data_IF_363611511680
#
_entry.id   IF_363611511680
#
_cell.length_a   1.000
_cell.length_b   1.000
_cell.length_c   1.000
_cell.angle_alpha   90.00
_cell.angle_beta   90.00
_cell.angle_gamma   90.00
#
_symmetry.space_group_name_H-M   'P 1'
#
loop_
_entity.id
_entity.type
_entity.pdbx_description
1 polymer ?
#
# COMPACT_ATOMS: atom_id res chain seq x y z
N UNK A 1 -16.70 1.14 -18.66
CA UNK A 1 -15.60 0.19 -18.91
C UNK A 1 -14.05 1.34 -19.29
N UNK A 2 -13.15 1.11 -18.18
CA UNK A 2 -12.53 2.07 -18.30
C UNK A 2 -10.98 1.44 -18.93
N UNK A 3 -10.44 2.26 -19.74
CA UNK A 3 -8.59 1.63 -19.59
C UNK A 3 -7.76 2.17 -18.70
N UNK A 4 -7.17 0.99 -18.00
CA UNK A 4 -6.37 1.16 -16.89
C UNK A 4 -5.14 0.68 -17.24
N UNK A 5 -4.00 1.50 -16.76
CA UNK A 5 -2.40 1.28 -16.27
C UNK A 5 -2.47 0.85 -15.05
N UNK A 6 -1.91 -0.36 -14.69
CA UNK A 6 -1.28 -0.32 -13.23
C UNK A 6 0.32 -0.48 -13.68
N UNK A 7 0.87 0.33 -12.85
CA UNK A 7 2.36 0.78 -12.69
C UNK A 7 2.68 -0.18 -11.59
N UNK A 8 3.82 -1.26 -11.48
CA UNK A 8 3.88 -2.03 -10.82
C UNK A 8 3.42 -3.46 -10.34
N UNK A 9 2.79 -3.95 -11.30
CA UNK A 9 2.45 -5.58 -11.12
C UNK A 9 3.19 -6.56 -10.38
N UNK A 10 3.10 -6.16 -9.18
CA UNK A 10 3.78 -7.39 -8.16
C UNK A 10 2.55 -8.17 -7.71
N UNK A 11 2.44 -8.54 -6.40
CA UNK A 11 1.10 -9.91 -5.72
C UNK A 11 0.44 -8.87 -5.77
N UNK A 12 0.00 -7.20 -5.51
CA UNK A 12 -1.25 -6.50 -5.41
C UNK A 12 -1.78 -6.19 -6.54
N UNK A 13 -0.53 -5.70 -7.44
CA UNK A 13 -0.93 -4.66 -8.79
C UNK A 13 -1.91 -6.03 -9.67
N UNK A 14 -0.72 -7.29 -9.91
CA UNK A 14 -1.45 -8.35 -10.26
C UNK A 14 -2.63 -8.82 -9.74
N UNK A 15 -2.77 -9.19 -9.25
CA UNK A 15 -3.89 -9.81 -8.53
C UNK A 15 -5.21 -8.32 -8.55
N UNK A 16 -5.02 -6.86 -8.79
CA UNK A 16 -6.02 -5.96 -9.00
C UNK A 16 -6.35 -5.98 -10.35
N UNK A 17 -5.03 -6.45 -10.88
CA UNK A 17 -5.42 -6.18 -12.52
C UNK A 17 -6.55 -7.27 -12.88
N UNK A 18 -6.29 -8.84 -12.10
CA UNK A 18 -7.40 -9.76 -12.62
C UNK A 18 -8.78 -9.35 -12.14
N UNK A 19 -8.75 -8.65 -10.61
CA UNK A 19 -10.09 -8.29 -10.25
C UNK A 19 -10.73 -7.21 -11.47
N UNK A 20 -10.05 -5.95 -11.71
CA UNK A 20 -10.67 -5.33 -12.65
C UNK A 20 -10.62 -5.91 -13.94
N UNK A 21 -9.88 -6.73 -14.68
CA UNK A 21 -10.47 -7.40 -15.89
C UNK A 21 -11.41 -7.67 -15.66
N UNK A 22 -11.85 -8.59 -14.22
CA UNK A 22 -12.94 -9.19 -13.86
C UNK A 22 -14.34 -8.65 -14.27
N UNK A 23 -14.06 -7.60 -13.77
CA UNK A 23 -15.27 -6.00 -13.79
C UNK A 23 -15.30 -5.33 -15.00
N UNK A 24 -14.89 -5.81 -16.02
CA UNK A 24 -14.76 -5.48 -17.49
C UNK A 24 -14.02 -4.48 -17.51
N UNK A 25 -12.78 -4.04 -17.12
CA UNK A 25 -11.64 -2.84 -17.55
C UNK A 25 -11.04 -3.11 -18.32
N UNK A 26 -10.33 -2.77 -19.62
CA UNK A 26 -8.88 -3.23 -19.94
C UNK A 26 -7.98 -2.36 -19.05
N UNK A 27 -7.64 -3.63 -18.57
CA UNK A 27 -5.85 -3.42 -17.87
C UNK A 27 -5.08 -3.36 -18.70
N UNK A 28 -4.06 -2.76 -18.54
CA UNK A 28 -2.59 -2.76 -19.25
C UNK A 28 -1.48 -3.21 -17.47
N UNK A 29 -0.87 -3.96 -17.52
CA UNK A 29 0.33 -3.83 -16.45
C UNK A 29 1.36 -3.25 -16.83
N UNK A 30 2.04 -2.27 -16.21
CA UNK A 30 3.72 -1.95 -16.90
C UNK A 30 4.48 -2.70 -15.49
N UNK A 31 5.36 -3.22 -16.20
CA UNK A 31 6.53 -4.35 -15.06
C UNK A 31 7.67 -4.64 -16.00
N UNK A 32 9.34 -4.67 -15.64
CA UNK A 32 9.85 -5.24 -15.45
C UNK A 32 10.10 -6.11 -16.67
N UNK A 33 9.80 -7.22 -15.58
CA UNK A 33 9.65 -8.43 -15.71
C UNK A 33 8.66 -9.28 -16.04
N UNK A 34 7.63 -9.13 -16.84
CA UNK A 34 6.44 -9.48 -16.90
C UNK A 34 6.11 -11.68 -17.27
N UNK A 35 5.10 -12.07 -16.63
CA UNK A 35 5.51 -13.40 -16.55
C UNK A 35 5.21 -13.68 -18.08
N UNK A 36 6.49 -15.11 -18.50
CA UNK A 36 6.56 -15.51 -19.55
C UNK A 36 5.52 -16.46 -20.24
N UNK A 37 4.32 -17.02 -19.38
CA UNK A 37 3.15 -18.01 -19.64
C UNK A 37 1.89 -16.74 -18.80
N UNK A 38 1.15 -15.77 -19.53
CA UNK A 38 0.00 -14.96 -19.04
C UNK A 38 -1.01 -16.09 -19.94
N UNK A 39 -2.15 -15.95 -19.18
CA UNK A 39 -2.82 -16.67 -19.58
C UNK A 39 -3.61 -15.90 -20.78
N UNK A 40 -2.99 -14.76 -21.15
CA UNK A 40 -4.23 -13.70 -22.16
C UNK A 40 -4.99 -12.80 -21.33
N UNK A 41 -5.05 -12.76 -20.20
CA UNK A 41 -5.85 -11.99 -19.40
C UNK A 41 -5.81 -10.21 -19.29
N UNK A 42 -4.55 -10.47 -19.24
CA UNK A 42 -3.61 -9.01 -18.83
C UNK A 42 -2.92 -8.81 -20.19
N UNK A 43 -2.77 -7.79 -20.73
CA UNK A 43 -1.55 -7.07 -21.34
C UNK A 43 -0.40 -6.46 -20.79
N UNK A 44 0.50 -6.97 -21.43
CA UNK A 44 1.83 -6.20 -20.47
C UNK A 44 2.49 -5.40 -21.54
N UNK A 45 3.26 -4.30 -20.79
CA UNK A 45 3.86 -2.85 -21.27
C UNK A 45 4.97 -3.53 -20.54
N UNK A 46 6.25 -4.26 -21.03
CA UNK A 46 7.81 -4.07 -20.40
C UNK A 46 8.31 -2.64 -20.25
N UNK A 47 8.60 -2.45 -19.36
CA UNK A 47 9.18 -1.21 -18.70
C UNK A 47 10.12 -0.78 -17.70
N UNK A 48 11.05 -0.50 -17.63
CA UNK A 48 11.62 0.64 -15.75
C UNK A 48 11.63 1.67 -15.82
N UNK A 49 10.30 2.34 -15.11
CA UNK A 49 9.84 3.77 -15.00
C UNK A 49 11.07 4.53 -14.56
N UNK A 50 12.23 4.12 -14.49
CA UNK A 50 13.45 4.77 -13.75
C UNK A 50 14.09 5.00 -14.91
N UNK A 51 13.71 4.62 -16.27
CA UNK A 51 14.26 4.48 -17.61
C UNK A 51 13.78 5.15 -18.40
N UNK A 52 13.53 6.60 -18.32
CA UNK A 52 12.71 7.51 -19.44
C UNK A 52 12.66 6.82 -20.83
N UNK A 53 13.77 6.76 -21.73
CA UNK A 53 13.78 6.10 -22.89
C UNK A 53 12.54 4.79 -23.20
N UNK A 54 12.81 3.89 -21.96
CA UNK A 54 11.81 2.20 -21.71
C UNK A 54 10.05 2.93 -21.88
N UNK A 55 9.70 4.08 -21.91
CA UNK A 55 8.45 4.77 -21.33
C UNK A 55 8.47 5.51 -23.28
N UNK A 56 9.22 5.42 -23.79
CA UNK A 56 8.71 6.41 -25.42
C UNK A 56 7.51 5.60 -26.11
N UNK A 57 7.22 4.00 -25.77
CA UNK A 57 6.28 3.66 -26.96
C UNK A 57 5.25 3.35 -25.88
N UNK A 58 5.38 3.78 -24.43
CA UNK A 58 4.41 3.59 -23.73
C UNK A 58 2.57 4.25 -23.66
N UNK A 59 1.35 3.56 -24.35
CA UNK A 59 0.24 4.43 -24.79
C UNK A 59 0.08 5.20 -23.52
N UNK A 60 -1.18 6.07 -24.13
CA UNK A 60 -1.17 7.49 -23.02
C UNK A 60 -2.06 7.65 -22.87
N UNK A 61 -3.15 7.22 -23.90
CA UNK A 61 -5.10 7.16 -23.40
C UNK A 61 -5.72 6.25 -22.61
N UNK A 62 -5.00 6.12 -21.18
CA UNK A 62 -5.47 5.61 -20.23
C UNK A 62 -6.71 6.17 -19.47
N UNK A 63 -7.80 6.09 -19.05
CA UNK A 63 -8.40 6.63 -18.12
C UNK A 63 -7.66 6.95 -16.59
N UNK A 64 -7.07 6.07 -16.14
CA UNK A 64 -6.94 5.86 -14.57
C UNK A 64 -5.65 4.85 -14.65
N UNK A 65 -4.36 5.14 -13.83
CA UNK A 65 -3.48 4.97 -13.66
C UNK A 65 -2.68 5.08 -12.07
N UNK A 66 -2.46 3.53 -11.99
CA UNK A 66 -2.33 2.72 -10.21
C UNK A 66 -0.91 2.92 -10.13
N UNK A 67 -0.73 3.73 -9.26
CA UNK A 67 0.94 3.14 -9.21
C UNK A 67 0.95 2.57 -7.39
N UNK A 68 1.56 1.37 -7.95
CA UNK A 68 1.46 0.38 -6.92
C UNK A 68 3.07 -0.29 -6.98
N UNK A 69 4.15 0.58 -7.16
CA UNK A 69 5.42 0.27 -7.09
C UNK A 69 6.13 0.27 -5.85
N UNK A 70 6.80 -0.65 -5.37
CA UNK A 70 7.71 -0.49 -4.40
C UNK A 70 9.09 -0.69 -4.82
N UNK A 71 10.07 0.08 -3.72
CA UNK A 71 11.45 0.23 -4.34
C UNK A 71 11.80 -1.56 -3.96
N UNK A 72 13.14 -1.61 -4.49
CA UNK A 72 13.75 -2.59 -4.23
C UNK A 72 14.46 -2.89 -3.08
N UNK A 73 15.06 -1.88 -3.17
CA UNK A 73 15.78 -1.59 -1.85
C UNK A 73 15.52 -0.58 -1.32
N UNK A 74 16.07 -0.63 0.60
CA UNK A 74 15.70 -0.50 1.98
C UNK A 74 16.39 0.94 2.02
N UNK A 75 17.35 1.46 0.79
CA UNK A 75 17.90 2.75 1.18
C UNK A 75 17.18 3.81 0.08
N UNK A 76 17.26 5.38 1.00
CA UNK A 76 17.29 6.32 0.58
C UNK A 76 17.13 6.56 -0.92
N UNK A 77 18.08 5.80 -1.85
CA UNK A 77 18.84 5.82 -3.56
C UNK A 77 17.31 4.99 -3.92
N UNK A 78 17.02 4.10 -3.72
CA UNK A 78 15.84 3.09 -3.93
C UNK A 78 14.85 3.58 -4.11
N UNK A 79 14.70 4.44 -2.89
CA UNK A 79 12.96 5.07 -2.75
C UNK A 79 13.67 6.42 -3.79
N UNK A 80 14.23 7.14 -3.95
CA UNK A 80 14.35 8.37 -4.83
C UNK A 80 13.83 7.79 -6.08
N UNK A 81 14.26 6.97 -6.73
CA UNK A 81 14.54 6.01 -7.97
C UNK A 81 12.85 5.99 -8.54
N UNK A 82 12.80 5.44 -7.74
CA UNK A 82 11.05 5.02 -7.38
C UNK A 82 10.23 6.49 -7.72
N UNK A 83 10.47 7.28 -6.45
CA UNK A 83 9.18 7.98 -5.86
C UNK A 83 9.60 9.25 -6.17
N UNK A 84 10.46 9.37 -6.82
CA UNK A 84 11.13 10.58 -7.25
C UNK A 84 11.29 10.50 -8.60
N UNK A 85 12.39 10.20 -9.79
CA UNK A 85 12.46 10.16 -10.82
C UNK A 85 11.90 8.96 -11.72
N UNK A 86 11.13 7.58 -10.90
CA UNK A 86 10.04 7.12 -11.55
C UNK A 86 9.19 8.01 -11.89
N UNK A 87 8.70 8.35 -11.09
CA UNK A 87 7.33 9.13 -11.36
C UNK A 87 7.09 10.39 -12.06
N UNK A 88 8.45 11.06 -11.75
CA UNK A 88 8.71 12.30 -12.93
C UNK A 88 8.61 11.86 -14.29
N UNK A 89 9.27 10.65 -14.85
CA UNK A 89 9.21 10.49 -15.85
C UNK A 89 7.86 9.69 -16.44
N UNK A 90 6.94 9.41 -15.63
CA UNK A 90 5.49 9.43 -15.99
C UNK A 90 4.66 10.42 -16.20
N UNK A 91 4.67 10.96 -15.27
CA UNK A 91 4.43 12.80 -15.27
C UNK A 91 4.49 13.29 -16.60
N UNK A 92 6.36 13.35 -17.02
CA UNK A 92 6.32 13.88 -17.95
C UNK A 92 6.16 13.30 -19.39
N UNK A 93 5.86 11.64 -19.79
CA UNK A 93 5.19 11.08 -19.96
C UNK A 93 3.71 11.30 -20.64
N UNK A 94 3.00 11.55 -19.52
CA UNK A 94 1.97 11.94 -20.14
C UNK A 94 1.16 13.19 -20.03
N UNK A 95 2.26 13.98 -19.48
CA UNK A 95 1.64 15.48 -19.86
C UNK A 95 2.26 15.31 -21.20
N UNK A 96 3.23 15.28 -21.68
CA UNK A 96 4.08 15.72 -23.14
C UNK A 96 2.83 15.68 -24.34
N UNK A 97 1.93 14.16 -24.05
CA UNK A 97 0.93 13.74 -24.53
C UNK A 97 0.16 14.46 -24.44
N UNK A 98 -0.27 15.52 -23.83
CA UNK A 98 -1.31 16.42 -23.34
C UNK A 98 -2.61 15.52 -22.57
N UNK A 99 -2.45 14.66 -21.92
CA UNK A 99 -3.36 13.31 -21.24
C UNK A 99 -2.99 13.45 -19.89
N UNK A 100 -4.68 13.36 -19.16
CA UNK A 100 -4.87 13.83 -18.33
C UNK A 100 -5.27 12.53 -17.44
N UNK A 101 -4.85 11.48 -16.96
CA UNK A 101 -5.62 10.60 -16.55
C UNK A 101 -5.54 10.47 -14.90
N UNK A 102 -6.63 10.11 -14.43
CA UNK A 102 -6.70 10.01 -12.94
C UNK A 102 -5.94 9.18 -11.97
N UNK A 103 -5.23 9.52 -11.01
CA UNK A 103 -4.15 8.46 -10.41
C UNK A 103 -4.32 8.35 -8.83
N UNK A 104 -4.11 6.70 -8.66
CA UNK A 104 -4.36 5.86 -7.51
C UNK A 104 -2.91 5.57 -7.34
N UNK A 105 -2.57 6.53 -6.13
CA UNK A 105 -1.17 6.74 -5.81
C UNK A 105 -1.39 5.60 -4.26
N UNK A 106 -0.61 4.29 -3.96
CA UNK A 106 -0.69 3.71 -3.57
C UNK A 106 0.80 3.93 -2.56
N UNK A 107 0.52 4.39 -1.25
CA UNK A 107 1.61 5.10 -0.28
C UNK A 107 1.17 4.26 0.98
N UNK A 108 2.39 4.82 1.87
CA UNK A 108 2.37 4.07 2.97
C UNK A 108 1.74 4.78 4.65
N UNK A 109 1.60 4.30 5.63
CA UNK A 109 1.32 4.92 6.64
C UNK A 109 2.28 5.09 7.58
N UNK A 110 3.62 5.05 7.00
CA UNK A 110 4.79 5.39 7.58
C UNK A 110 5.16 7.18 7.22
N UNK A 111 4.30 7.66 6.53
CA UNK A 111 4.44 9.07 6.46
C UNK A 111 3.73 9.73 7.95
N UNK A 112 2.98 9.28 8.84
CA UNK A 112 2.90 9.53 9.83
C UNK A 112 3.65 9.43 10.80
N UNK A 113 4.45 10.35 11.68
CA UNK A 113 6.07 10.64 12.24
C UNK A 113 5.22 10.68 14.01
N UNK A 114 3.92 10.27 13.96
CA UNK A 114 3.54 10.10 15.93
C UNK A 114 4.27 9.31 16.04
N UNK A 115 4.78 8.83 17.24
CA UNK A 115 5.61 8.39 18.40
C UNK A 115 5.18 7.93 19.56
N UNK A 116 3.74 8.29 19.87
CA UNK A 116 3.77 7.93 21.27
C UNK A 116 2.32 6.94 21.66
N UNK A 117 1.78 6.45 20.60
CA UNK A 117 0.51 5.63 20.56
C UNK A 117 -0.78 6.03 19.96
N UNK A 118 -0.57 7.72 19.87
CA UNK A 118 -1.80 8.82 19.04
C UNK A 118 -2.72 7.55 17.88
N UNK A 119 -4.33 8.06 17.69
CA UNK A 119 -4.26 8.13 16.89
C UNK A 119 -4.11 8.80 15.52
N UNK A 120 -4.20 8.50 14.39
CA UNK A 120 -4.28 9.40 13.44
C UNK A 120 -4.95 8.73 12.43
N UNK A 121 -5.30 9.49 11.40
CA UNK A 121 -6.47 9.48 10.13
C UNK A 121 -5.76 10.24 8.71
N UNK A 122 -6.43 10.62 7.91
CA UNK A 122 -5.94 11.29 6.81
C UNK A 122 -6.08 12.68 7.16
N UNK A 123 -6.69 13.14 8.40
CA UNK A 123 -6.02 14.90 8.86
C UNK A 123 -4.94 15.16 9.29
N UNK A 124 -4.68 13.62 9.88
CA UNK A 124 -3.51 14.26 11.05
C UNK A 124 -2.15 14.50 10.39
N UNK A 125 -1.37 15.57 10.81
CA UNK A 125 0.03 15.75 10.12
C UNK A 125 0.70 15.13 9.85
N UNK A 126 1.76 14.36 8.44
CA UNK A 126 2.17 13.80 7.31
C UNK A 126 3.31 13.91 7.50
N UNK A 127 4.15 13.98 8.61
CA UNK A 127 5.17 14.69 8.62
C UNK A 127 6.30 13.66 9.29
N UNK A 128 7.07 12.76 8.47
CA UNK A 128 7.69 11.67 8.41
C UNK A 128 9.24 12.12 8.95
N UNK A 129 9.71 11.39 9.56
CA UNK A 129 11.27 11.89 10.29
C UNK A 129 12.40 10.79 9.20
N UNK A 130 12.07 9.99 8.61
CA UNK A 130 12.88 8.81 7.78
C UNK A 130 13.07 9.20 6.45
N UNK A 131 13.97 9.22 5.82
CA UNK A 131 14.30 9.61 4.47
C UNK A 131 13.38 9.12 3.43
N UNK A 132 13.65 7.66 3.32
CA UNK A 132 12.26 7.08 2.58
C UNK A 132 10.88 7.20 2.55
N UNK A 133 10.63 7.39 3.61
CA UNK A 133 8.87 8.03 4.08
C UNK A 133 8.32 9.82 3.24
N UNK A 134 9.51 10.25 3.35
CA UNK A 134 9.86 11.30 3.26
C UNK A 134 9.50 11.67 1.54
N UNK A 135 10.44 10.61 0.92
CA UNK A 135 10.23 10.76 -0.43
C UNK A 135 8.66 10.16 -0.74
N UNK A 136 8.38 9.07 0.17
CA UNK A 136 6.99 8.94 -0.36
C UNK A 136 5.97 9.83 -0.36
N UNK A 137 5.92 10.95 0.71
CA UNK A 137 5.20 12.00 0.87
C UNK A 137 5.28 13.21 0.02
N UNK A 138 6.84 13.30 -0.23
CA UNK A 138 6.69 14.22 -1.57
C UNK A 138 5.96 13.97 -2.66
N UNK A 139 5.98 12.44 -2.97
CA UNK A 139 4.88 11.95 -4.04
C UNK A 139 3.68 12.17 -4.15
N UNK A 140 3.48 11.80 -2.87
CA UNK A 140 2.12 12.08 -2.18
C UNK A 140 1.60 13.62 -2.80
N UNK A 141 2.08 14.31 -2.20
CA UNK A 141 1.96 15.86 -2.17
C UNK A 141 2.05 16.16 -3.95
N UNK A 142 3.16 16.06 -4.49
CA UNK A 142 2.87 16.08 -6.00
C UNK A 142 1.71 15.87 -6.99
N UNK A 143 0.78 14.69 -6.72
CA UNK A 143 0.05 13.92 -7.23
C UNK A 143 -1.20 14.43 -6.59
N UNK A 144 -1.75 15.00 -5.05
CA UNK A 144 -1.90 15.78 -4.76
C UNK A 144 -2.42 17.36 -5.41
N UNK A 145 -1.58 17.56 -5.59
CA UNK A 145 -1.31 19.03 -6.29
C UNK A 145 -1.44 19.12 -7.80
N UNK A 146 -1.62 18.27 -8.62
CA UNK A 146 -1.55 17.77 -10.10
C UNK A 146 -2.84 18.20 -10.04
N UNK A 147 -3.52 17.63 -9.45
CA UNK A 147 -5.27 16.99 -9.75
C UNK A 147 -5.87 17.09 -8.27
N UNK A 148 -7.00 17.87 -8.31
CA UNK A 148 -7.93 16.91 -7.28
C UNK A 148 -8.50 16.00 -6.77
N UNK A 149 -8.48 15.60 -7.77
CA UNK A 149 -9.31 13.88 -8.42
C UNK A 149 -8.81 13.13 -8.02
N UNK A 150 -6.97 13.06 -8.06
CA UNK A 150 -6.71 12.22 -7.84
C UNK A 150 -6.21 11.74 -6.22
N UNK A 151 -5.83 10.58 -6.01
CA UNK A 151 -6.24 9.68 -5.13
C UNK A 151 -4.78 9.02 -4.17
N UNK A 152 -4.86 9.66 -2.66
CA UNK A 152 -3.75 8.66 -2.52
C UNK A 152 -4.31 7.52 -1.40
N UNK A 153 -3.59 6.25 -1.36
CA UNK A 153 -4.01 5.38 -0.38
C UNK A 153 -3.07 4.96 0.02
N UNK A 154 -2.77 5.33 1.56
CA UNK A 154 -2.06 5.16 2.90
C UNK A 154 -2.37 3.44 3.31
N UNK A 155 -1.56 2.27 2.86
CA UNK A 155 -1.94 1.49 3.52
C UNK A 155 -1.01 1.24 4.52
N UNK A 156 -1.09 0.35 6.15
CA UNK A 156 -0.71 0.27 6.92
C UNK A 156 0.24 -0.91 6.45
N UNK A 157 0.78 -1.86 7.93
CA UNK A 157 1.94 -3.20 7.52
C UNK A 157 1.09 -4.33 6.87
N UNK A 158 1.57 -4.16 5.15
CA UNK A 158 0.99 -5.10 4.13
C UNK A 158 1.54 -6.90 4.88
N UNK A 159 0.26 -7.37 4.78
CA UNK A 159 0.70 -9.41 5.14
C UNK A 159 -0.46 -9.95 4.69
N UNK A 160 -0.35 -11.20 4.12
CA UNK A 160 -0.80 -12.14 3.45
C UNK A 160 -0.31 -13.48 3.09
N UNK A 161 -0.30 -14.28 2.21
CA UNK A 161 0.38 -15.00 1.76
C UNK A 161 1.60 -14.20 0.91
N UNK A 162 3.07 -15.23 1.09
CA UNK A 162 4.03 -14.75 0.84
C UNK A 162 4.41 -13.29 1.59
N UNK A 163 3.72 -12.90 2.65
CA UNK A 163 4.48 -11.65 3.61
C UNK A 163 3.85 -12.27 5.22
N UNK A 164 4.65 -13.38 5.03
CA UNK A 164 4.51 -14.13 6.48
C UNK A 164 5.34 -13.41 7.68
N UNK A 165 6.04 -12.19 7.39
CA UNK A 165 7.37 -11.66 8.48
C UNK A 165 7.02 -11.87 9.99
N UNK A 166 5.73 -11.77 10.21
CA UNK A 166 5.61 -12.10 11.91
C UNK A 166 5.10 -13.36 12.10
N UNK A 167 4.49 -14.14 11.23
CA UNK A 167 4.41 -15.40 11.80
C UNK A 167 5.89 -16.32 11.69
N UNK A 168 6.87 -15.78 11.01
CA UNK A 168 8.20 -15.92 10.91
C UNK A 168 8.92 -15.69 12.42
N UNK A 169 8.31 -14.28 12.39
CA UNK A 169 9.22 -14.31 13.67
C UNK A 169 8.76 -14.43 15.55
N UNK A 170 7.37 -14.76 15.43
CA UNK A 170 6.84 -15.51 16.32
C UNK A 170 7.46 -16.34 16.67
N UNK A 171 7.69 -17.29 15.55
CA UNK A 171 8.52 -18.50 15.65
C UNK A 171 9.73 -19.01 16.41
N UNK A 172 10.34 -17.58 16.60
CA UNK A 172 11.93 -17.54 17.04
C UNK A 172 11.48 -17.15 18.91
N UNK A 173 10.10 -16.94 18.99
CA UNK A 173 10.07 -16.73 20.70
C UNK A 173 10.98 -15.06 20.82
N UNK A 174 10.55 -13.94 19.64
CA UNK A 174 11.11 -12.50 20.11
C UNK A 174 11.22 -11.69 21.29
N UNK A 175 12.02 -10.74 21.65
CA UNK A 175 12.15 -9.97 22.39
C UNK A 175 10.88 -8.81 22.15
N UNK A 176 10.31 -8.55 22.58
CA UNK A 176 9.14 -7.41 22.08
C UNK A 176 8.94 -6.70 23.74
N UNK A 177 8.94 -5.15 23.17
CA UNK A 177 8.54 -4.37 24.25
C UNK A 177 6.80 -4.57 24.56
N UNK A 178 6.41 -5.00 26.07
CA UNK A 178 5.54 -4.70 26.39
C UNK A 178 5.11 -3.60 27.20
N UNK A 179 5.61 -2.47 27.90
CA UNK A 179 5.75 -1.58 28.56
C UNK A 179 6.55 -0.82 27.88
N UNK A 180 6.02 0.88 27.89
CA UNK A 180 4.56 1.19 26.96
C UNK A 180 4.16 0.54 25.82
N UNK A 181 3.18 0.46 25.66
CA UNK A 181 2.48 -0.38 24.64
C UNK A 181 3.10 0.10 23.10
N UNK A 182 3.39 -0.83 22.21
CA UNK A 182 4.05 -0.28 21.22
C UNK A 182 3.17 -1.04 20.14
N UNK A 183 2.11 0.21 19.52
CA UNK A 183 1.39 -0.31 18.92
C UNK A 183 1.36 -0.53 17.29
N UNK A 184 1.17 -1.73 16.38
CA UNK A 184 1.23 -1.52 14.79
C UNK A 184 -0.14 -1.88 13.98
N UNK A 185 0.20 -1.06 13.09
CA UNK A 185 -1.30 -1.48 12.15
C UNK A 185 -1.07 -2.24 10.68
N UNK A 186 -2.23 -3.14 10.37
CA UNK A 186 -1.79 -3.89 8.99
C UNK A 186 -3.26 -3.98 8.33
N UNK A 187 -3.47 -4.34 7.07
CA UNK A 187 -4.09 -4.97 6.49
C UNK A 187 -3.97 -5.73 5.44
N UNK A 188 -4.49 -6.61 5.14
CA UNK A 188 -4.48 -8.28 4.94
C UNK A 188 -4.17 -7.47 3.47
N UNK A 189 -3.37 -8.51 2.44
CA UNK A 189 -2.99 -8.05 1.00
C UNK A 189 -4.68 -8.19 -0.06
N UNK A 190 -5.46 -9.23 0.09
CA UNK A 190 -6.64 -9.15 -0.29
C UNK A 190 -7.16 -7.61 0.42
N UNK A 191 -7.21 -6.98 1.20
CA UNK A 191 -8.08 -5.68 1.22
C UNK A 191 -7.79 -4.98 0.68
N UNK A 192 -6.34 -4.56 0.67
CA UNK A 192 -5.69 -3.39 -0.48
C UNK A 192 -5.84 -3.64 -1.65
N UNK A 193 -6.09 -4.81 -2.80
CA UNK A 193 -6.77 -5.01 -3.76
C UNK A 193 -8.70 -4.48 -3.71
N UNK A 194 -9.26 -4.67 -3.30
CA UNK A 194 -10.59 -4.42 -2.54
C UNK A 194 -10.47 -3.09 -2.39
N UNK A 195 -9.81 -2.09 -1.68
CA UNK A 195 -9.42 -1.04 -1.11
C UNK A 195 -9.51 -0.65 -2.35
N UNK A 196 -8.62 -0.48 -3.59
CA UNK A 196 -8.07 0.16 -4.95
C UNK A 196 -8.63 0.03 -5.85
N UNK A 197 -9.36 -1.26 -5.99
CA UNK A 197 -10.97 -1.91 -6.93
C UNK A 197 -12.06 -0.79 -6.54
N UNK A 198 -12.35 -0.27 -5.14
CA UNK A 198 -13.55 0.01 -4.45
C UNK A 198 -13.46 1.48 -4.90
N UNK A 199 -12.33 1.82 -4.67
CA UNK A 199 -11.97 3.75 -5.02
C UNK A 199 -12.52 3.89 -6.58
N UNK A 200 -11.90 2.99 -7.20
CA UNK A 200 -11.94 3.22 -8.56
C UNK A 200 -13.81 3.13 -9.07
N UNK A 201 -14.54 2.17 -8.62
CA UNK A 201 -15.84 1.77 -8.77
C UNK A 201 -16.76 3.07 -8.35
N UNK A 202 -16.22 3.82 -7.32
CA UNK A 202 -16.89 4.69 -6.46
C UNK A 202 -16.53 5.91 -7.12
N UNK A 203 -15.46 5.89 -7.66
CA UNK A 203 -15.40 7.29 -8.83
C UNK A 203 -15.95 7.44 -10.30
N UNK A 204 -15.96 5.60 -10.60
CA UNK A 204 -16.72 5.86 -12.35
C UNK A 204 -17.95 6.08 -11.89
N UNK A 205 -18.76 5.91 -10.72
CA UNK A 205 -19.74 5.76 -9.95
C UNK A 205 -20.29 7.63 -10.41
N UNK A 206 -19.31 8.61 -10.32
CA UNK A 206 -19.37 10.29 -9.69
C UNK A 206 -19.64 10.42 -8.48
N UNK A 207 -19.25 9.43 -7.54
CA UNK A 207 -19.32 9.57 -5.99
C UNK A 207 -18.00 10.83 -6.10
N UNK A 208 -18.00 12.08 -4.92
CA UNK A 208 -17.33 12.56 -4.42
C UNK A 208 -16.64 12.01 -3.55
N UNK A 209 -15.15 11.39 -3.96
CA UNK A 209 -14.38 11.40 -3.82
C UNK A 209 -13.35 12.06 -2.42
N UNK A 210 -12.90 12.24 -1.49
CA UNK A 210 -11.38 12.50 -0.78
C UNK A 210 -10.15 12.14 -0.94
N UNK A 211 -9.12 13.23 -1.12
CA UNK A 211 -7.43 12.70 -2.32
C UNK A 211 -6.84 11.88 -1.63
N UNK A 212 -7.47 11.14 -0.16
CA UNK A 212 -6.38 10.93 1.00
C UNK A 212 -7.37 9.95 1.67
N UNK A 213 -7.42 8.10 1.55
CA UNK A 213 -7.77 7.36 2.69
C UNK A 213 -6.19 6.71 2.77
N UNK A 214 -6.88 6.62 4.69
CA UNK A 214 -6.00 5.71 5.51
C UNK A 214 -6.75 4.44 5.28
N UNK A 215 -6.11 3.12 4.43
CA UNK A 215 -6.23 2.14 4.90
C UNK A 215 -6.01 1.00 5.93
N UNK A 216 -6.22 0.46 6.55
CA UNK A 216 -5.71 -0.20 7.62
C UNK A 216 -6.73 -1.44 8.37
N UNK A 217 -6.58 -2.60 8.55
CA UNK A 217 -7.69 -3.25 9.78
C UNK A 217 -8.04 -2.30 10.83
N UNK A 218 -9.65 -2.67 11.44
CA UNK A 218 -10.24 -2.07 12.41
C UNK A 218 -9.32 -2.61 13.72
N UNK A 219 -8.21 -3.49 14.07
CA UNK A 219 -7.38 -3.86 15.09
C UNK A 219 -6.03 -3.07 15.27
N UNK A 220 -5.74 -2.28 15.37
CA UNK A 220 -4.89 -1.65 15.60
C UNK A 220 -3.97 -2.03 17.65
N UNK A 221 -3.37 -3.24 17.03
CA UNK A 221 -2.62 -3.73 18.54
C UNK A 221 -1.47 -3.39 18.94
N UNK A 222 -1.07 -3.89 20.13
CA UNK A 222 0.32 -3.72 20.73
C UNK A 222 0.77 -5.05 19.91
N UNK A 223 2.23 -4.75 19.50
CA UNK A 223 3.04 -5.68 18.92
C UNK A 223 2.77 -6.78 19.77
N UNK A 224 3.21 -6.60 20.86
CA UNK A 224 3.20 -7.58 22.49
C UNK A 224 1.99 -8.71 22.40
N UNK A 225 1.04 -8.15 22.34
CA UNK A 225 -0.45 -9.14 21.90
C UNK A 225 -0.78 -9.54 20.73
N UNK A 226 -0.10 -9.11 19.87
CA UNK A 226 -0.17 -9.68 18.70
C UNK A 226 1.11 -10.84 18.01
N UNK A 227 1.66 -11.30 18.94
CA UNK A 227 3.15 -11.51 18.86
C UNK A 227 3.00 -12.96 20.02
N UNK A 228 1.82 -12.65 21.02
CA UNK A 228 1.91 -13.53 21.73
C UNK A 228 0.39 -14.30 21.72
N UNK A 229 -0.32 -13.70 20.71
CA UNK A 229 -1.59 -14.02 20.30
C UNK A 229 -0.92 -15.64 19.09
N UNK A 230 -0.04 -14.78 18.07
CA UNK A 230 0.37 -15.80 16.98
C UNK A 230 1.43 -16.69 17.94
N UNK A 231 2.18 -16.89 18.81
CA UNK A 231 2.51 -17.85 19.65
C UNK A 231 1.75 -18.87 20.24
N UNK A 232 0.32 -18.64 20.54
CA UNK A 232 -0.62 -19.28 21.11
C UNK A 232 -0.92 -20.52 19.58
N UNK A 233 -1.15 -19.48 18.77
CA UNK A 233 -2.12 -20.02 17.58
C UNK A 233 -0.99 -20.87 17.07
N UNK A 234 0.20 -20.66 16.50
CA UNK A 234 1.31 -21.60 16.33
C UNK A 234 1.32 -22.88 17.23
N UNK A 235 1.49 -22.68 18.17
CA UNK A 235 1.68 -23.33 19.71
C UNK A 235 3.14 -23.22 19.89
N UNK A 236 3.73 -22.37 19.61
CA UNK A 236 5.64 -22.21 19.60
C UNK A 236 5.69 -21.38 21.21
N UNK A 237 7.15 -20.94 21.40
CA UNK A 237 7.06 -20.44 22.84
C UNK A 237 6.62 -18.55 22.63
N UNK A 238 6.34 -18.66 23.86
CA UNK A 238 5.65 -16.76 23.90
C UNK A 238 6.68 -16.05 23.86
N UNK A 239 6.25 -14.63 23.39
CA UNK A 239 7.48 -13.36 23.41
C UNK A 239 8.18 -13.54 24.48
N UNK A 240 9.68 -12.80 24.57
CA UNK A 240 10.12 -12.25 26.07
C UNK A 240 9.88 -11.03 25.93
N UNK A 241 10.05 -10.50 27.71
CA UNK A 241 10.13 -9.21 27.48
C UNK A 241 10.98 -8.22 27.24
N UNK A 242 11.27 -7.38 26.11
CA UNK A 242 12.29 -6.41 25.36
C UNK A 242 12.15 -5.23 26.54
N UNK A 243 13.67 -5.00 27.67
CA UNK A 243 13.20 -3.64 28.79
C UNK A 243 13.58 -2.71 27.09
N UNK A 244 13.31 -1.47 27.34
CA UNK A 244 13.49 -0.42 26.45
C UNK A 244 13.68 1.30 27.14
N UNK A 245 14.49 1.81 26.57
CA UNK A 245 14.66 2.97 27.42
C UNK A 245 13.36 4.18 26.46
N UNK A 246 12.20 3.80 26.64
CA UNK A 246 11.19 4.70 26.38
C UNK A 246 11.25 5.19 24.91
N UNK A 247 11.94 5.23 23.69
CA UNK A 247 11.64 5.67 22.46
C UNK A 247 11.25 5.18 21.59
N UNK A 248 9.86 4.39 21.19
CA UNK A 248 9.67 3.61 19.73
C UNK A 248 9.55 4.80 18.56
N UNK A 249 9.88 4.81 18.01
CA UNK A 249 9.45 5.32 16.59
C UNK A 249 8.71 4.80 15.34
N UNK A 250 7.44 5.53 15.16
CA UNK A 250 6.32 5.38 14.75
C UNK A 250 5.38 4.35 15.33
N UNK A 251 5.23 5.11 16.70
CA UNK A 251 3.84 3.96 17.22
C UNK A 251 2.67 4.87 17.15
N UNK A 252 1.73 4.44 16.70
CA UNK A 252 0.72 5.28 16.76
C UNK A 252 -0.75 3.81 16.38
N UNK A 253 -1.95 4.48 15.91
CA UNK A 253 -2.95 3.95 15.93
C UNK A 253 -3.69 4.30 14.66
N UNK A 254 -3.89 3.49 13.34
CA UNK A 254 -4.43 3.87 12.29
C UNK A 254 -6.01 4.04 12.50
N UNK A 255 -6.91 4.84 12.01
CA UNK A 255 -8.10 5.38 12.27
C UNK A 255 -8.92 5.03 10.65
N UNK A 256 -9.33 3.99 10.10
CA UNK A 256 -9.81 3.60 9.05
C UNK A 256 -11.08 3.80 8.40
N UNK A 257 -12.00 5.12 9.39
CA UNK A 257 -12.78 6.04 9.44
C UNK A 257 -13.85 6.15 7.70
N UNK A 258 -12.89 6.76 7.10
CA UNK A 258 -13.15 7.31 5.73
C UNK A 258 -13.49 6.61 5.05
N UNK A 259 -12.38 5.23 5.07
CA UNK A 259 -12.98 4.12 4.18
C UNK A 259 -14.36 3.87 4.83
N UNK A 260 -14.63 3.19 5.60
CA UNK A 260 -15.92 2.74 6.53
C UNK A 260 -16.91 3.69 6.02
N UNK A 261 -16.60 5.09 6.61
CA UNK A 261 -18.09 6.09 5.96
C UNK A 261 -18.41 6.05 4.84
N UNK A 262 -17.66 5.63 3.36
CA UNK A 262 -17.41 5.52 1.98
C UNK A 262 -18.31 4.11 1.91
N UNK A 263 -18.55 3.22 2.51
CA UNK A 263 -19.17 2.02 2.80
C UNK A 263 -18.54 0.62 2.29
N UNK A 264 -16.90 1.03 2.97
CA UNK A 264 -15.98 -0.48 2.12
C UNK A 264 -16.04 -1.28 3.70
N UNK A 265 -16.41 -2.37 3.71
CA UNK A 265 -16.10 -3.04 4.27
C UNK A 265 -14.97 -4.50 4.21
N UNK A 266 -13.98 -4.24 5.22
CA UNK A 266 -13.13 -5.41 5.37
C UNK A 266 -12.91 -6.60 5.50
N UNK A 267 -12.40 -7.24 4.23
CA UNK A 267 -12.79 -9.05 4.32
C UNK A 267 -11.76 -9.32 5.66
N UNK A 268 -10.77 -8.62 6.09
CA UNK A 268 -10.10 -9.35 7.29
C UNK A 268 -10.04 -7.79 8.31
N UNK A 269 -11.50 -7.78 9.29
CA UNK A 269 -11.48 -6.65 10.10
C UNK A 269 -10.40 -6.93 11.38
N UNK A 270 -9.56 -8.16 11.22
CA UNK A 270 -8.56 -7.93 12.40
C UNK A 270 -7.37 -8.60 11.77
N UNK A 271 -6.16 -8.82 12.51
CA UNK A 271 -5.33 -9.42 11.99
C UNK A 271 -5.32 -10.58 12.49
N UNK A 272 -6.37 -11.07 13.45
CA UNK A 272 -6.56 -12.81 13.68
C UNK A 272 -7.08 -13.49 12.53
N UNK A 273 -8.31 -12.68 12.15
CA UNK A 273 -8.88 -13.27 10.86
C UNK A 273 -8.07 -13.51 9.39
N UNK A 274 -7.16 -12.63 9.27
CA UNK A 274 -6.34 -13.02 8.65
C UNK A 274 -4.95 -13.73 8.24
N UNK A 275 -4.69 -13.97 9.87
CA UNK A 275 -3.78 -15.32 10.54
C UNK A 275 -4.01 -16.00 10.56
N UNK A 276 -5.19 -16.41 11.18
CA UNK A 276 -6.12 -17.64 11.06
C UNK A 276 -5.72 -18.62 9.62
N UNK A 277 -6.24 -17.92 8.29
CA UNK A 277 -6.12 -18.33 7.24
C UNK A 277 -4.35 -18.61 6.74
N UNK A 278 -3.48 -18.63 7.14
CA UNK A 278 -1.79 -18.60 6.90
C UNK A 278 -1.40 -19.63 7.73
N UNK A 279 -2.14 -19.94 8.85
CA UNK A 279 -1.56 -20.94 9.75
C UNK A 279 -2.26 -22.26 9.51
N UNK A 280 -3.53 -22.41 8.43
CA UNK A 280 -3.76 -23.47 8.37
C UNK A 280 -3.15 -24.18 7.30
#
# INVERSE_FOLDING_TARGET
MAKILIIGCGAIGTQLAHVLSANGHKVTGLKRNPPKSDTGEIDYFTADITVSTDLKDLPTDFDTLYFIVSSDGRNEESYRNIYESGLNNLLNKFSQAGSKPHWIFVSSSSVYGQSQGEWVDENSIAQPENASSKLIRQAEQKLMDLDPENIVVRFSGIYGPGREYLLRMAMQAPAIQQNPPYFTNRIHQQDCVGVLAFLLERSLAGVGLEQCYLASDDDPAPMWEVMSWLAEQLKCQPPTVKVTDNHCVMNKRCNNQRLKALGYKFHYPSYKDGYLELIK
#
